data_IF_972337282497
#
_entry.id   IF_972337282497
#
_cell.length_a   1.000
_cell.length_b   1.000
_cell.length_c   1.000
_cell.angle_alpha   90.00
_cell.angle_beta   90.00
_cell.angle_gamma   90.00
#
_symmetry.space_group_name_H-M   'P 1'
#
loop_
_entity.id
_entity.type
_entity.pdbx_description
1 polymer ?
#
# COMPACT_ATOMS: atom_id res chain seq x y z
N UNK A 1 -38.71 14.44 3.48
CA UNK A 1 -37.68 13.63 4.04
C UNK A 1 -37.40 12.59 2.84
N UNK A 2 -37.18 12.72 1.74
CA UNK A 2 -37.62 11.83 0.43
C UNK A 2 -35.76 12.20 -0.13
N UNK A 3 -34.99 12.99 -0.01
CA UNK A 3 -34.06 13.29 -0.36
C UNK A 3 -32.76 12.48 0.20
N UNK A 4 -32.68 12.20 1.79
CA UNK A 4 -31.78 11.78 2.67
C UNK A 4 -31.87 10.28 1.96
N UNK A 5 -32.76 9.49 2.16
CA UNK A 5 -32.80 8.07 1.24
C UNK A 5 -32.19 7.94 0.44
N UNK A 6 -32.48 8.92 -0.81
CA UNK A 6 -31.83 8.83 -2.21
C UNK A 6 -30.50 8.59 -1.95
N UNK A 7 -30.17 10.16 -0.98
CA UNK A 7 -28.47 10.53 -1.06
C UNK A 7 -27.67 9.17 -0.34
N UNK A 8 -28.47 8.17 0.80
CA UNK A 8 -27.96 7.11 0.74
C UNK A 8 -27.53 5.75 0.40
N UNK A 9 -28.33 5.89 -0.62
CA UNK A 9 -28.39 5.01 -1.70
C UNK A 9 -27.63 5.16 -2.76
N UNK A 10 -27.09 6.29 -3.35
CA UNK A 10 -26.47 6.91 -4.17
C UNK A 10 -24.79 6.64 -3.39
N UNK A 11 -24.73 6.96 -1.99
CA UNK A 11 -23.26 6.90 -1.64
C UNK A 11 -22.78 5.21 -1.66
N UNK A 12 -24.09 4.12 -0.74
CA UNK A 12 -23.85 2.72 -0.80
C UNK A 12 -23.76 2.43 -2.82
N UNK A 13 -23.95 2.89 -3.45
CA UNK A 13 -23.74 1.76 -4.76
C UNK A 13 -22.35 2.61 -5.89
N UNK A 14 -22.26 3.88 -5.29
CA UNK A 14 -20.53 4.59 -5.01
C UNK A 14 -19.69 3.62 -4.36
N UNK A 15 -19.70 3.05 -3.13
CA UNK A 15 -18.88 2.20 -2.45
C UNK A 15 -18.90 0.97 -3.36
N UNK A 16 -20.29 0.22 -3.53
CA UNK A 16 -20.40 -0.91 -4.35
C UNK A 16 -19.48 -1.19 -5.12
N UNK A 17 -19.36 -0.10 -6.13
CA UNK A 17 -18.85 0.18 -7.40
C UNK A 17 -17.54 0.04 -7.47
N UNK A 18 -16.84 0.52 -6.48
CA UNK A 18 -15.02 0.80 -6.47
C UNK A 18 -14.81 -0.25 -5.66
N UNK A 19 -14.91 -1.50 -5.48
CA UNK A 19 -14.61 -2.34 -4.76
C UNK A 19 -13.84 -3.89 -5.95
N UNK A 20 -14.08 -3.32 -7.33
CA UNK A 20 -13.53 -3.81 -8.47
C UNK A 20 -11.79 -4.09 -8.90
N UNK A 21 -11.14 -2.90 -7.70
CA UNK A 21 -10.02 -3.44 -7.48
C UNK A 21 -9.14 -4.54 -7.34
N UNK A 22 -9.77 -4.98 -6.02
CA UNK A 22 -9.17 -5.96 -5.33
C UNK A 22 -8.29 -7.07 -5.74
N UNK A 23 -9.03 -7.29 -7.12
CA UNK A 23 -8.56 -8.76 -8.55
C UNK A 23 -7.06 -8.72 -8.45
N UNK A 24 -6.09 -7.93 -8.37
CA UNK A 24 -5.10 -8.15 -8.30
C UNK A 24 -4.11 -9.02 -7.69
N UNK A 25 -4.29 -9.28 -6.19
CA UNK A 25 -3.67 -10.63 -5.96
C UNK A 25 -3.30 -11.69 -5.93
N UNK A 26 -2.17 -11.69 -6.56
CA UNK A 26 -1.94 -13.72 -6.89
C UNK A 26 -0.96 -14.21 -5.42
N UNK A 27 -1.31 -15.48 -5.56
CA UNK A 27 -0.96 -15.91 -4.45
C UNK A 27 0.93 -16.88 -5.19
N UNK A 28 2.16 -16.85 -4.52
CA UNK A 28 3.58 -16.58 -4.87
C UNK A 28 3.80 -18.57 -4.63
N UNK A 29 4.16 -19.11 -5.54
CA UNK A 29 4.41 -20.58 -5.13
C UNK A 29 5.65 -20.38 -4.07
N UNK A 30 5.66 -21.56 -3.42
CA UNK A 30 6.13 -21.60 -2.34
C UNK A 30 8.16 -21.70 -2.57
N UNK A 31 7.81 -22.17 -3.54
CA UNK A 31 9.97 -22.01 -3.81
C UNK A 31 10.09 -20.37 -4.62
N UNK A 32 9.12 -19.92 -5.00
CA UNK A 32 9.48 -18.58 -5.67
C UNK A 32 9.44 -17.69 -4.32
N UNK A 33 9.28 -17.79 -3.33
CA UNK A 33 9.26 -17.27 -1.89
C UNK A 33 10.60 -16.66 -1.60
N UNK A 34 11.32 -17.55 -1.96
CA UNK A 34 12.99 -17.44 -2.02
C UNK A 34 13.83 -16.33 -2.14
N UNK A 35 13.19 -15.81 -3.87
CA UNK A 35 13.53 -14.30 -4.32
C UNK A 35 12.74 -13.16 -3.55
N UNK A 36 11.77 -13.60 -2.89
CA UNK A 36 11.26 -12.67 -2.09
C UNK A 36 11.24 -12.33 -0.45
N UNK A 37 11.87 -13.57 -0.16
CA UNK A 37 12.51 -13.45 1.01
C UNK A 37 14.50 -12.72 0.95
N UNK A 38 14.46 -12.37 -0.62
CA UNK A 38 15.94 -11.90 -0.31
C UNK A 38 16.20 -10.44 0.23
N UNK A 39 17.67 -10.30 0.81
CA UNK A 39 17.39 -8.99 1.39
C UNK A 39 17.45 -7.72 0.60
N UNK A 40 17.50 -7.76 -0.52
CA UNK A 40 17.02 -6.42 -1.54
C UNK A 40 15.79 -5.97 -1.98
N UNK A 41 15.22 -6.99 -1.79
CA UNK A 41 13.75 -7.43 -1.54
C UNK A 41 13.17 -6.70 -0.18
N UNK A 42 14.14 -6.44 0.89
CA UNK A 42 13.35 -6.03 1.89
C UNK A 42 12.52 -4.56 1.91
N UNK A 43 11.11 -4.84 2.54
CA UNK A 43 10.59 -3.36 2.07
C UNK A 43 11.77 -2.90 3.58
N UNK A 44 12.49 -1.92 3.61
CA UNK A 44 12.89 -1.34 4.62
C UNK A 44 14.39 -0.49 3.97
N UNK A 45 14.60 0.91 4.27
CA UNK A 45 15.37 1.32 3.93
C UNK A 45 17.20 0.75 4.14
N UNK A 46 17.87 0.67 3.49
CA UNK A 46 19.20 0.86 3.90
C UNK A 46 19.95 1.63 4.62
N UNK A 47 20.73 1.84 6.15
CA UNK A 47 20.86 2.41 6.60
C UNK A 47 21.97 3.27 6.33
N UNK A 48 22.84 3.44 4.62
CA UNK A 48 23.16 4.45 4.24
C UNK A 48 22.27 5.64 3.57
N UNK A 49 21.04 4.95 2.79
CA UNK A 49 19.86 5.40 2.64
C UNK A 49 18.86 6.56 3.62
N UNK A 50 19.37 6.73 4.97
CA UNK A 50 18.81 7.05 5.09
C UNK A 50 18.72 8.40 5.92
N UNK A 51 19.72 9.00 5.45
CA UNK A 51 20.03 10.62 5.34
C UNK A 51 19.26 11.47 4.01
N UNK A 52 18.73 10.20 2.82
CA UNK A 52 18.57 11.11 1.74
C UNK A 52 17.47 10.89 2.15
N UNK A 53 16.47 9.96 2.38
CA UNK A 53 14.71 9.64 2.53
C UNK A 53 14.28 10.53 4.00
N UNK A 54 15.60 11.16 5.25
CA UNK A 54 15.08 11.91 5.91
C UNK A 54 15.29 13.58 5.19
N UNK A 55 15.78 13.78 4.15
CA UNK A 55 15.94 14.76 3.49
C UNK A 55 14.52 14.66 2.72
N UNK A 56 14.17 14.13 1.73
CA UNK A 56 12.88 14.06 1.53
C UNK A 56 11.70 13.73 2.18
N UNK A 57 12.03 13.04 3.47
CA UNK A 57 10.56 13.21 4.43
C UNK A 57 10.48 14.70 4.86
N UNK A 58 11.49 15.40 4.82
CA UNK A 58 11.51 16.66 6.03
C UNK A 58 11.04 18.10 4.71
N UNK A 59 11.49 17.78 3.67
CA UNK A 59 11.28 18.73 2.19
C UNK A 59 9.45 18.45 1.78
N UNK A 60 9.58 17.11 1.51
CA UNK A 60 8.43 16.96 0.63
C UNK A 60 7.33 15.82 1.65
N UNK A 61 7.32 15.59 2.67
CA UNK A 61 6.58 14.49 3.54
C UNK A 61 6.84 13.16 2.40
N UNK A 62 7.45 13.18 2.07
CA UNK A 62 8.06 11.57 1.26
C UNK A 62 7.73 10.32 2.32
N UNK A 63 7.01 9.34 1.92
CA UNK A 63 6.90 7.93 2.67
C UNK A 63 6.83 7.18 1.54
N UNK A 64 7.86 6.33 1.74
CA UNK A 64 7.93 5.27 0.63
C UNK A 64 7.41 3.53 1.29
N UNK A 65 7.19 2.66 0.57
CA UNK A 65 6.86 1.51 1.19
C UNK A 65 8.16 0.47 1.72
N UNK A 66 8.16 1.33 2.89
CA UNK A 66 9.53 0.87 3.94
C UNK A 66 9.54 0.13 5.15
N UNK A 67 8.09 -0.78 4.77
CA UNK A 67 7.65 -1.67 6.11
C UNK A 67 7.44 -1.34 7.22
N UNK A 68 7.36 0.31 7.68
CA UNK A 68 7.20 0.71 8.55
C UNK A 68 5.84 1.26 8.67
N UNK A 69 5.49 2.04 10.06
CA UNK A 69 4.25 2.28 10.27
C UNK A 69 3.99 3.73 9.28
N UNK A 70 4.88 4.59 8.60
CA UNK A 70 4.77 5.33 7.71
C UNK A 70 4.88 5.05 6.51
N UNK A 71 4.78 3.54 6.46
CA UNK A 71 5.07 3.37 4.50
C UNK A 71 5.24 1.64 4.52
N UNK A 72 3.82 1.45 4.47
CA UNK A 72 3.09 0.10 4.11
C UNK A 72 3.33 -0.27 2.36
N UNK A 73 3.99 -1.47 1.90
CA UNK A 73 3.68 -2.00 0.76
C UNK A 73 2.17 -3.17 0.64
N UNK A 74 1.47 -3.29 -0.50
CA UNK A 74 0.98 -4.49 -0.45
C UNK A 74 0.87 -5.67 0.28
N UNK A 75 2.35 -6.01 0.53
CA UNK A 75 2.84 -6.94 1.40
C UNK A 75 3.09 -8.47 0.68
N UNK A 76 3.37 -8.70 -0.52
CA UNK A 76 3.72 -9.97 -0.94
C UNK A 76 4.75 -10.82 -0.12
N UNK A 77 5.34 -10.00 0.67
CA UNK A 77 6.54 -11.08 1.34
C UNK A 77 5.91 -12.03 2.57
#
# INVERSE_FOLDING_TARGET
MSYKHWRQALVGVLLLASSGGLTSCVSVAAYQKVYLNDEDMKLANKPIETYETNFESYREGAGGANGGKVGGGCGCN
#
